data_IF_169509683938
#
_entry.id   IF_169509683938
#
_cell.length_a   1.000
_cell.length_b   1.000
_cell.length_c   1.000
_cell.angle_alpha   90.00
_cell.angle_beta   90.00
_cell.angle_gamma   90.00
#
_symmetry.space_group_name_H-M   'P 1'
#
loop_
_entity.id
_entity.type
_entity.pdbx_description
1 polymer ?
#
# COMPACT_ATOMS: atom_id res chain seq x y z
N UNK A 1 0.39 -17.23 11.45
CA UNK A 1 -0.13 -16.02 11.05
C UNK A 1 0.05 -16.04 9.33
N UNK A 2 -1.13 -16.18 8.31
CA UNK A 2 -0.68 -15.93 7.31
C UNK A 2 -0.80 -14.51 7.32
N UNK A 3 0.54 -14.16 7.00
CA UNK A 3 0.33 -12.32 6.57
C UNK A 3 0.03 -11.80 4.89
N UNK A 4 -1.04 -11.67 4.52
CA UNK A 4 -1.16 -11.37 3.29
C UNK A 4 -1.27 -10.26 2.74
N UNK A 5 0.00 -9.73 1.85
CA UNK A 5 0.27 -8.76 1.68
C UNK A 5 -1.49 -8.06 0.81
N UNK A 6 -1.60 -6.82 1.44
CA UNK A 6 -3.52 -6.60 1.13
C UNK A 6 -3.08 -5.27 -0.44
N UNK A 7 -1.65 -4.77 -0.08
CA UNK A 7 -1.53 -3.57 -1.67
C UNK A 7 0.29 -3.43 -1.28
N UNK A 8 0.51 -2.30 -2.11
CA UNK A 8 1.68 -1.66 -2.34
C UNK A 8 1.38 -0.23 -1.80
N UNK A 9 2.90 0.31 -0.92
CA UNK A 9 3.04 1.21 -0.65
C UNK A 9 3.93 2.48 -1.84
N UNK A 10 3.04 3.53 -1.90
CA UNK A 10 2.97 4.43 -3.42
C UNK A 10 3.92 5.46 -2.42
N UNK A 11 3.86 5.82 -1.28
CA UNK A 11 4.64 7.09 -0.95
C UNK A 11 3.82 7.59 0.64
N UNK A 12 4.77 8.91 0.56
CA UNK A 12 4.06 9.90 2.00
C UNK A 12 2.53 10.23 1.87
N UNK A 13 1.66 10.55 2.20
CA UNK A 13 0.54 11.42 2.32
C UNK A 13 0.31 12.32 2.50
N UNK A 14 -0.54 13.02 1.99
CA UNK A 14 -0.42 14.28 2.30
C UNK A 14 -0.14 15.68 3.63
N UNK A 15 0.19 15.05 4.84
CA UNK A 15 0.13 15.14 6.29
C UNK A 15 1.17 14.53 6.74
N UNK A 16 1.80 15.23 7.76
CA UNK A 16 3.10 14.59 8.44
C UNK A 16 2.36 13.40 8.84
N UNK A 17 2.88 12.45 8.74
CA UNK A 17 2.77 10.81 8.88
C UNK A 17 1.78 9.93 8.91
N UNK A 18 1.66 10.69 7.57
CA UNK A 18 0.56 9.60 6.63
C UNK A 18 1.32 9.16 5.81
N UNK A 19 0.81 7.92 5.26
CA UNK A 19 1.11 7.28 3.52
C UNK A 19 0.23 7.16 3.18
N UNK A 20 0.24 7.14 1.48
CA UNK A 20 -0.99 6.30 0.86
C UNK A 20 0.06 5.32 0.64
N UNK A 21 -1.45 3.89 0.00
CA UNK A 21 -0.91 2.86 -0.82
C UNK A 21 -2.33 2.35 -1.46
N UNK A 22 -2.02 1.55 -2.10
CA UNK A 22 -2.88 1.12 -3.57
C UNK A 22 -3.03 -0.46 -3.30
N UNK A 23 -4.05 -0.56 -3.02
CA UNK A 23 -4.58 -2.22 -2.71
C UNK A 23 -6.18 -2.49 -3.43
N UNK A 24 -5.56 -3.44 -4.18
CA UNK A 24 -6.76 -4.30 -4.59
C UNK A 24 -8.12 -4.58 -3.53
N UNK A 25 -9.15 -3.98 -3.19
CA UNK A 25 -9.98 -4.05 -2.51
C UNK A 25 -11.43 -4.91 -2.78
N UNK A 26 -11.53 -6.10 -3.60
CA UNK A 26 -12.50 -6.54 -4.47
C UNK A 26 -14.08 -6.64 -2.99
N UNK A 27 -13.49 -6.90 -1.88
CA UNK A 27 -14.22 -7.80 -0.99
C UNK A 27 -14.30 -6.50 0.26
N UNK A 28 -13.75 -5.45 -0.20
CA UNK A 28 -14.03 -3.64 0.58
C UNK A 28 -13.66 -4.23 2.38
N UNK A 29 -12.77 -4.86 2.28
CA UNK A 29 -11.79 -5.26 3.75
C UNK A 29 -10.94 -3.58 4.46
N UNK A 30 -10.61 -2.50 3.22
CA UNK A 30 -9.85 -1.67 4.09
C UNK A 30 -10.80 -0.71 3.74
N UNK A 31 -11.44 -0.57 5.17
CA UNK A 31 -12.23 0.62 5.30
C UNK A 31 -11.64 1.31 6.13
N UNK A 32 -12.41 2.62 6.89
CA UNK A 32 -12.20 3.76 7.40
C UNK A 32 -12.10 3.38 8.70
N UNK A 33 -10.90 3.84 9.63
CA UNK A 33 -10.80 3.25 11.23
C UNK A 33 -9.86 2.18 10.89
N UNK A 34 -10.10 1.34 9.99
CA UNK A 34 -9.06 -0.16 9.95
C UNK A 34 -7.48 0.23 10.38
N UNK A 35 -6.78 -0.86 10.63
CA UNK A 35 -5.66 -0.82 11.19
C UNK A 35 -4.76 -1.65 9.80
N UNK A 36 -3.50 -1.19 9.71
CA UNK A 36 -2.48 -1.97 8.50
C UNK A 36 -1.31 -1.54 9.11
N UNK A 37 -0.28 -2.34 8.27
CA UNK A 37 1.10 -2.10 8.40
C UNK A 37 2.17 -2.02 7.52
N UNK A 38 2.74 -1.95 7.68
CA UNK A 38 4.27 -2.25 6.95
C UNK A 38 5.37 -2.43 7.46
N UNK A 39 6.19 -3.33 7.16
CA UNK A 39 7.01 -3.87 7.51
C UNK A 39 8.41 -2.94 6.80
N UNK A 40 9.55 -2.51 7.96
CA UNK A 40 10.63 -1.32 7.25
C UNK A 40 11.71 -1.91 8.08
N UNK A 41 13.01 -2.11 8.01
CA UNK A 41 14.62 -1.66 8.96
C UNK A 41 14.49 -0.36 9.36
N UNK A 42 14.44 -0.65 11.15
CA UNK A 42 14.48 0.23 11.78
C UNK A 42 15.51 0.41 12.97
N UNK A 43 16.69 0.79 12.97
CA UNK A 43 18.01 0.88 14.09
C UNK A 43 18.17 -0.92 13.77
N UNK A 44 18.52 -1.66 12.04
CA UNK A 44 18.70 -2.61 11.99
C UNK A 44 18.32 -3.89 12.67
N UNK A 45 16.98 -3.43 12.81
CA UNK A 45 15.20 -4.48 12.99
C UNK A 45 14.64 -4.64 12.17
N UNK A 46 14.29 -5.54 11.70
CA UNK A 46 12.50 -5.00 11.23
C UNK A 46 11.62 -5.06 11.89
N UNK A 47 10.83 -3.82 11.97
CA UNK A 47 9.74 -3.26 12.56
C UNK A 47 8.44 -3.14 11.67
N UNK A 48 7.51 -3.30 12.43
CA UNK A 48 5.61 -3.09 11.87
C UNK A 48 5.68 -1.59 12.50
N UNK A 49 5.08 -0.70 11.45
CA UNK A 49 5.03 0.53 11.40
C UNK A 49 3.08 0.61 11.41
N UNK A 50 2.98 0.88 12.30
CA UNK A 50 1.21 0.42 12.24
C UNK A 50 0.55 2.14 11.94
N UNK A 51 -0.34 1.71 11.03
CA UNK A 51 -1.41 2.87 10.32
C UNK A 51 -2.92 3.14 10.59
N UNK A 52 -3.16 3.60 10.65
CA UNK A 52 -5.32 3.70 10.59
C UNK A 52 -5.75 4.17 9.39
N UNK A 53 -6.70 3.55 8.79
CA UNK A 53 -7.24 4.13 7.53
C UNK A 53 -8.15 5.40 7.74
N UNK A 54 -7.48 6.07 7.23
CA UNK A 54 -8.16 7.29 7.45
C UNK A 54 -9.31 7.85 6.39
N UNK A 55 -8.32 7.73 4.97
CA UNK A 55 -10.13 7.50 3.76
C UNK A 55 -9.46 6.84 2.73
N UNK A 56 -10.41 6.68 1.92
CA UNK A 56 -10.14 5.74 0.60
C UNK A 56 -10.71 6.63 -0.22
N UNK A 57 -10.39 6.49 -1.47
CA UNK A 57 -10.89 6.83 -2.88
C UNK A 57 -10.39 5.75 -3.85
N UNK A 58 -11.61 5.71 -5.04
CA UNK A 58 -11.58 4.78 -5.92
C UNK A 58 -10.71 5.66 -7.26
N UNK A 59 -9.55 4.45 -7.43
CA UNK A 59 -8.72 5.15 -8.40
C UNK A 59 -8.94 4.43 -9.91
N UNK A 60 -9.54 5.56 -11.33
CA UNK A 60 -10.35 5.05 -12.30
C UNK A 60 -9.03 5.14 -13.67
N UNK A 61 -7.86 5.78 -13.00
CA UNK A 61 -7.53 6.20 -14.73
C UNK A 61 -5.73 5.71 -14.32
N UNK A 62 -5.57 5.89 -13.21
CA UNK A 62 -3.77 4.84 -13.52
C UNK A 62 -3.76 3.59 -14.18
N UNK A 63 -2.70 2.79 -14.86
CA UNK A 63 -2.37 1.72 -15.46
C UNK A 63 -2.81 0.54 -14.55
N UNK A 64 -3.79 0.60 -13.10
CA UNK A 64 -3.74 -0.02 -11.79
C UNK A 64 -3.98 -1.06 -12.03
N UNK A 65 -3.98 -1.93 -13.18
CA UNK A 65 -4.00 -3.61 -12.83
C UNK A 65 -2.57 -3.91 -13.08
N UNK A 66 -1.58 -3.09 -12.86
CA UNK A 66 -0.10 -3.23 -12.58
C UNK A 66 0.12 -3.20 -11.17
N UNK A 67 -0.41 -2.53 -10.24
CA UNK A 67 0.19 -2.04 -9.16
C UNK A 67 -1.09 -2.85 -8.08
N UNK A 68 -2.44 -3.37 -8.44
CA UNK A 68 -3.14 -4.06 -7.98
C UNK A 68 -2.36 -5.01 -7.49
N UNK A 69 -1.30 -5.90 -8.00
CA UNK A 69 -0.51 -7.19 -7.46
C UNK A 69 0.17 -7.03 -6.59
N UNK A 70 0.01 -6.93 -5.08
CA UNK A 70 1.62 -6.71 -4.06
C UNK A 70 2.70 -7.89 -4.30
N UNK A 71 2.79 -8.40 -5.33
CA UNK A 71 4.15 -9.30 -5.68
C UNK A 71 4.66 -8.63 -6.58
N UNK A 72 3.87 -7.68 -7.49
CA UNK A 72 4.91 -6.93 -8.46
C UNK A 72 5.76 -6.14 -7.90
N UNK A 73 7.32 -6.24 -7.96
CA UNK A 73 8.09 -5.09 -7.39
C UNK A 73 7.55 -3.83 -8.20
N UNK A 74 7.28 -2.07 -7.84
CA UNK A 74 7.42 -1.18 -8.13
C UNK A 74 8.65 -0.98 -9.61
N UNK A 75 9.55 -1.48 -9.39
CA UNK A 75 11.06 -1.49 -10.33
C UNK A 75 10.29 -2.28 -12.30
N UNK A 76 9.59 -3.20 -11.46
CA UNK A 76 9.32 -3.76 -12.99
C UNK A 76 8.24 -3.16 -13.82
N UNK A 77 7.32 -2.05 -13.10
CA UNK A 77 6.53 -1.36 -13.63
C UNK A 77 7.02 -0.66 -14.17
N UNK A 78 8.14 0.02 -13.91
CA UNK A 78 8.56 1.59 -14.26
C UNK A 78 8.91 1.16 -15.76
N UNK A 79 9.36 0.33 -15.53
CA UNK A 79 10.23 -0.74 -17.03
C UNK A 79 9.21 -0.70 -18.17
N UNK A 80 7.88 -0.49 -17.65
CA UNK A 80 7.23 -0.89 -18.56
C UNK A 80 6.40 0.51 -19.04
N UNK A 81 6.24 1.28 -18.61
CA UNK A 81 6.03 2.57 -18.80
C UNK A 81 6.82 3.69 -19.76
N UNK A 82 8.43 3.35 -19.99
CA UNK A 82 9.10 4.05 -20.61
C UNK A 82 10.27 4.86 -19.79
#
# INVERSE_FOLDING_TARGET
>A
MNQTCIGTVKGPGETPHEFTFIAPDPERRVKHGEFVYYMTEVDGATRQIIGRVTARESVKLFPDSFMADPSVPPNQIAALLG
#
